data_IF_449528336150
#
_entry.id   IF_449528336150
#
_cell.length_a   1.000
_cell.length_b   1.000
_cell.length_c   1.000
_cell.angle_alpha   90.00
_cell.angle_beta   90.00
_cell.angle_gamma   90.00
#
_symmetry.space_group_name_H-M   'P 1'
#
loop_
_entity.id
_entity.type
_entity.pdbx_description
1 polymer ?
#
# COMPACT_ATOMS: atom_id res chain seq x y z
N UNK A 1 -6.02 19.98 -14.43
CA UNK A 1 -6.54 18.64 -14.78
C UNK A 1 -8.26 18.52 -14.54
N UNK A 2 -8.50 17.69 -14.93
CA UNK A 2 -10.20 17.41 -15.09
C UNK A 2 -10.55 16.59 -14.20
N UNK A 3 -11.91 17.06 -13.32
CA UNK A 3 -12.09 15.64 -12.16
C UNK A 3 -11.72 14.43 -12.40
N UNK A 4 -12.53 14.43 -13.25
CA UNK A 4 -13.04 12.97 -14.43
C UNK A 4 -11.60 12.33 -14.92
N UNK A 5 -10.61 12.87 -15.02
CA UNK A 5 -8.70 12.36 -15.69
C UNK A 5 -8.50 11.31 -13.77
N UNK A 6 -8.72 11.70 -12.47
CA UNK A 6 -8.92 10.76 -11.82
C UNK A 6 -9.12 9.91 -11.29
N UNK A 7 -8.27 8.78 -10.82
CA UNK A 7 -9.19 7.65 -10.54
C UNK A 7 -9.91 7.59 -9.47
N UNK A 8 -11.55 6.93 -9.50
CA UNK A 8 -12.29 7.17 -8.62
C UNK A 8 -11.91 6.68 -7.16
N UNK A 9 -10.67 6.06 -6.59
CA UNK A 9 -10.11 5.45 -5.26
C UNK A 9 -9.59 6.72 -4.86
N UNK A 10 -8.28 7.74 -5.61
CA UNK A 10 -8.25 8.89 -5.44
C UNK A 10 -9.09 9.61 -4.86
N UNK A 11 -9.89 10.01 -5.19
CA UNK A 11 -11.25 11.16 -5.56
C UNK A 11 -11.89 10.84 -4.47
N UNK A 12 -12.42 9.62 -3.98
CA UNK A 12 -12.86 8.90 -2.22
C UNK A 12 -12.10 9.91 -1.68
N UNK A 13 -11.03 9.14 -1.81
CA UNK A 13 -10.38 9.62 -0.14
C UNK A 13 -10.16 11.05 -0.08
N UNK A 14 -10.14 12.29 -1.06
CA UNK A 14 -9.79 13.20 -0.37
C UNK A 14 -11.39 14.09 -0.61
N UNK A 15 -12.69 13.27 -0.51
CA UNK A 15 -14.13 13.40 -0.79
C UNK A 15 -14.03 14.42 0.73
N UNK A 16 -15.17 15.22 1.07
CA UNK A 16 -15.51 16.13 1.91
C UNK A 16 -16.33 14.96 2.96
N UNK A 17 -16.42 15.56 4.07
CA UNK A 17 -17.46 14.50 4.96
C UNK A 17 -19.23 14.30 4.09
N UNK A 18 -19.57 15.76 3.91
CA UNK A 18 -20.97 15.42 3.04
C UNK A 18 -20.55 15.33 1.84
N UNK A 19 -19.72 14.66 1.00
CA UNK A 19 -19.83 13.98 -0.06
C UNK A 19 -19.78 15.06 -1.56
N UNK A 20 -19.83 16.59 -0.98
CA UNK A 20 -20.47 17.60 -2.05
C UNK A 20 -18.88 18.28 -2.52
N UNK A 21 -17.63 18.05 -1.95
CA UNK A 21 -16.53 18.86 -2.61
C UNK A 21 -15.52 17.93 -1.91
N UNK A 22 -14.28 18.11 -2.29
CA UNK A 22 -12.90 17.43 -2.21
C UNK A 22 -12.00 18.63 -1.07
N UNK A 23 -11.11 18.05 0.19
CA UNK A 23 -10.69 18.73 0.84
C UNK A 23 -9.17 18.43 0.18
N UNK A 24 -8.75 18.17 -0.79
CA UNK A 24 -7.50 17.97 -0.56
C UNK A 24 -7.46 18.25 -2.54
N UNK A 25 -6.28 18.32 -3.31
CA UNK A 25 -6.23 17.86 -4.83
C UNK A 25 -5.03 16.88 -4.55
N UNK A 26 -5.31 15.55 -4.85
CA UNK A 26 -4.25 13.97 -4.87
C UNK A 26 -3.32 14.88 -5.63
N UNK A 27 -1.78 13.86 -5.40
CA UNK A 27 -0.68 14.54 -6.33
C UNK A 27 0.04 12.81 -6.56
N UNK A 28 -0.23 11.88 -5.69
CA UNK A 28 0.27 10.67 -6.16
C UNK A 28 -0.75 9.82 -4.54
N UNK A 29 -0.18 8.41 -4.71
CA UNK A 29 -0.72 7.67 -3.73
C UNK A 29 0.14 6.47 -3.68
N UNK A 30 -0.49 5.42 -2.87
CA UNK A 30 0.30 4.08 -2.99
C UNK A 30 -0.64 3.05 -2.00
N UNK A 31 -0.36 1.88 -2.67
CA UNK A 31 -1.12 1.08 -1.78
C UNK A 31 -0.29 -0.07 -0.75
N UNK A 32 -1.39 -1.10 -0.09
CA UNK A 32 0.07 -1.76 0.84
C UNK A 32 -0.65 -3.10 0.73
N UNK A 33 0.38 -4.43 0.43
CA UNK A 33 -0.07 -5.54 0.18
C UNK A 33 0.86 -6.48 0.91
N UNK A 34 0.54 -7.58 0.49
CA UNK A 34 1.92 -8.66 0.81
C UNK A 34 2.54 -9.17 -0.33
N UNK A 35 4.07 -8.43 -0.48
CA UNK A 35 5.14 -8.70 -1.37
C UNK A 35 5.60 -10.47 -1.14
N UNK A 36 5.74 -10.75 -2.05
CA UNK A 36 6.43 -12.16 -2.24
C UNK A 36 7.73 -12.78 -3.17
N UNK A 37 8.87 -13.65 -2.63
CA UNK A 37 9.67 -13.68 -3.35
C UNK A 37 8.73 -15.11 -4.33
N UNK A 38 8.89 -14.95 -5.85
CA UNK A 38 8.03 -16.11 -6.26
C UNK A 38 8.74 -17.51 -6.49
N UNK A 39 10.23 -17.61 -6.44
CA UNK A 39 10.87 -18.24 -6.70
C UNK A 39 11.18 -19.36 -5.36
N UNK A 40 11.54 -18.37 -4.65
CA UNK A 40 11.28 -19.28 -3.01
C UNK A 40 9.80 -20.01 -2.67
N UNK A 41 8.62 -19.34 -2.80
CA UNK A 41 7.59 -19.86 -3.16
C UNK A 41 7.09 -20.97 -3.78
N UNK A 42 7.77 -20.90 -5.52
CA UNK A 42 7.58 -22.17 -6.04
C UNK A 42 8.59 -23.13 -6.05
N UNK A 43 9.74 -22.55 -5.53
CA UNK A 43 10.72 -24.07 -5.04
C UNK A 43 10.18 -24.62 -3.70
N UNK A 44 9.15 -24.60 -3.19
CA UNK A 44 8.85 -25.05 -1.93
C UNK A 44 7.21 -25.40 -2.23
N UNK A 45 6.99 -25.08 -3.49
CA UNK A 45 5.49 -26.16 -3.91
C UNK A 45 4.48 -25.15 -3.68
N UNK A 46 4.70 -24.05 -3.62
CA UNK A 46 3.27 -22.20 -3.23
C UNK A 46 3.44 -22.03 -4.62
N UNK A 47 2.02 -21.17 -4.62
CA UNK A 47 1.66 -20.29 -5.24
C UNK A 47 1.44 -19.21 -5.12
N UNK A 48 0.91 -18.22 -5.44
CA UNK A 48 0.43 -17.19 -4.61
C UNK A 48 -0.28 -16.91 -3.77
N UNK A 49 -0.06 -16.55 -2.73
CA UNK A 49 -1.17 -16.45 -1.31
C UNK A 49 -2.57 -15.64 -1.62
N UNK A 50 -3.56 -16.89 -2.06
CA UNK A 50 -5.01 -15.99 -2.49
C UNK A 50 -5.96 -15.78 -1.84
N UNK A 51 -5.36 -16.12 -0.18
CA UNK A 51 -6.07 -15.93 0.75
C UNK A 51 -5.50 -16.00 2.01
N UNK A 52 -6.39 -15.57 3.32
CA UNK A 52 -5.64 -15.56 4.55
C UNK A 52 -4.75 -17.34 5.14
N UNK A 53 -5.27 -18.18 4.87
CA UNK A 53 -5.19 -19.70 4.76
C UNK A 53 -3.41 -19.79 4.00
N UNK A 54 -3.46 -19.42 2.64
CA UNK A 54 -2.77 -19.50 2.50
C UNK A 54 -1.81 -18.45 2.61
N UNK A 55 -1.40 -17.44 2.89
CA UNK A 55 -0.75 -16.36 3.66
C UNK A 55 -0.36 -17.30 5.22
N UNK A 56 -1.01 -17.83 6.07
CA UNK A 56 -0.65 -18.33 7.12
C UNK A 56 -0.01 -19.55 6.83
N UNK A 57 -0.50 -20.98 6.04
CA UNK A 57 0.52 -21.70 5.57
C UNK A 57 1.67 -21.60 5.01
N UNK A 58 1.83 -20.63 4.33
CA UNK A 58 3.21 -20.35 3.72
C UNK A 58 3.99 -19.63 5.02
N UNK A 59 3.55 -18.49 5.78
CA UNK A 59 4.09 -18.35 6.54
C UNK A 59 4.78 -19.45 7.77
N UNK A 60 3.97 -20.64 8.00
CA UNK A 60 4.15 -21.58 8.48
C UNK A 60 5.55 -22.37 8.61
N UNK A 61 5.05 -22.43 6.85
CA UNK A 61 6.49 -23.20 6.48
C UNK A 61 7.48 -23.16 6.24
N UNK A 62 7.63 -21.18 6.09
CA UNK A 62 9.26 -20.94 6.00
C UNK A 62 9.81 -20.58 7.27
N UNK A 63 8.85 -20.66 8.63
CA UNK A 63 9.50 -19.72 9.63
C UNK A 63 10.58 -21.40 10.28
N UNK A 64 11.53 -20.76 10.26
CA UNK A 64 12.79 -21.72 11.29
C UNK A 64 13.08 -20.38 11.94
N UNK A 65 12.53 -20.72 13.34
CA UNK A 65 13.48 -19.40 14.60
C UNK A 65 14.61 -20.19 14.79
N UNK A 66 15.29 -21.04 14.50
CA UNK A 66 16.42 -21.64 15.50
C UNK A 66 17.47 -21.04 14.11
N UNK A 67 17.15 -21.20 12.85
CA UNK A 67 18.47 -20.20 11.87
C UNK A 67 17.44 -19.12 11.52
N UNK A 68 16.90 -18.28 12.50
CA UNK A 68 16.48 -17.15 12.74
C UNK A 68 15.92 -16.90 10.89
N UNK A 69 14.58 -17.89 10.43
CA UNK A 69 13.78 -17.78 9.31
C UNK A 69 12.36 -17.71 9.81
N UNK A 70 12.02 -16.22 9.22
CA UNK A 70 10.78 -16.04 9.15
C UNK A 70 9.60 -16.60 8.27
N UNK A 71 8.32 -16.42 8.20
CA UNK A 71 7.54 -16.58 7.14
C UNK A 71 7.43 -15.37 6.54
N UNK A 72 7.22 -14.46 7.44
CA UNK A 72 6.05 -13.08 6.72
C UNK A 72 7.27 -11.80 7.49
N UNK A 73 7.73 -10.99 6.73
CA UNK A 73 8.24 -9.45 7.75
C UNK A 73 6.88 -8.94 7.90
N UNK A 74 6.19 -9.00 8.96
CA UNK A 74 5.01 -7.36 9.43
C UNK A 74 5.11 -6.98 10.43
N UNK A 75 4.34 -5.90 10.66
CA UNK A 75 4.71 -4.72 11.77
C UNK A 75 4.10 -5.23 12.93
N UNK A 76 4.95 -5.28 13.99
CA UNK A 76 4.59 -5.36 15.33
C UNK A 76 4.94 -4.23 16.13
N UNK A 77 5.68 -3.26 15.92
CA UNK A 77 5.62 -2.20 16.48
C UNK A 77 4.41 -1.22 16.30
N UNK A 78 4.14 -0.66 17.64
CA UNK A 78 2.97 0.11 18.48
C UNK A 78 2.99 1.19 17.23
N UNK A 79 2.39 1.71 16.35
CA UNK A 79 2.17 2.62 15.56
C UNK A 79 1.65 2.60 14.50
N UNK A 80 1.48 3.81 13.82
CA UNK A 80 0.55 3.44 11.89
C UNK A 80 0.87 2.47 11.15
N UNK A 81 2.02 1.88 11.09
CA UNK A 81 1.95 0.98 10.30
C UNK A 81 1.47 -0.54 10.71
N UNK A 82 1.39 -0.26 11.77
CA UNK A 82 0.84 -1.93 12.46
C UNK A 82 -0.89 -1.60 11.96
N UNK A 83 -1.27 -0.54 12.50
CA UNK A 83 -3.13 0.00 12.11
C UNK A 83 -3.58 -0.12 10.75
N UNK A 84 -1.95 0.27 9.24
CA UNK A 84 -2.58 0.24 8.13
C UNK A 84 -2.09 -0.91 7.80
N UNK A 85 -1.44 -2.43 8.18
CA UNK A 85 -1.37 -3.44 7.74
C UNK A 85 -2.38 -4.61 8.16
N UNK A 86 -3.16 -3.90 9.69
CA UNK A 86 -4.15 -4.59 10.24
C UNK A 86 -5.29 -4.48 9.27
N UNK A 87 -5.64 -3.05 9.29
CA UNK A 87 -6.90 -2.26 8.30
C UNK A 87 -6.96 -3.23 7.68
N UNK A 88 -6.15 -4.07 6.43
CA UNK A 88 -6.54 -4.77 5.47
C UNK A 88 -6.96 -5.69 5.37
N UNK A 89 -6.50 -6.22 6.61
CA UNK A 89 -7.36 -8.08 6.75
C UNK A 89 -8.52 -7.63 7.88
N UNK A 90 -8.32 -7.07 8.41
CA UNK A 90 -9.87 -6.48 9.27
C UNK A 90 -11.28 -6.09 7.99
N UNK A 91 -10.68 -4.91 6.84
CA UNK A 91 -11.38 -4.63 5.69
C UNK A 91 -11.92 -5.97 4.72
N UNK A 92 -10.48 -6.99 4.60
CA UNK A 92 -10.75 -8.20 3.85
C UNK A 92 -12.08 -9.20 4.58
N UNK A 93 -12.36 -9.10 5.76
CA UNK A 93 -13.19 -9.51 6.34
C UNK A 93 -14.85 -9.38 6.42
N UNK A 94 -14.72 -8.05 6.08
CA UNK A 94 -15.86 -6.86 5.87
C UNK A 94 -16.09 -6.70 7.28
N UNK A 95 -15.26 -5.89 8.22
CA UNK A 95 -14.84 -5.53 9.51
C UNK A 95 -14.45 -4.16 9.45
N UNK A 96 -14.93 -2.92 9.79
CA UNK A 96 -14.21 -1.53 9.84
C UNK A 96 -14.71 -1.04 11.33
N UNK A 97 -13.90 0.19 11.54
CA UNK A 97 -14.35 1.33 12.37
C UNK A 97 -15.19 2.10 12.77
N UNK A 98 -15.81 2.54 11.41
CA UNK A 98 -17.25 3.12 11.52
C UNK A 98 -17.80 2.21 10.17
N UNK A 99 -18.72 2.59 10.37
CA UNK A 99 -19.84 2.36 9.02
C UNK A 99 -20.21 3.21 8.58
N UNK A 100 -20.96 2.66 7.20
CA UNK A 100 -20.94 4.13 5.86
C UNK A 100 -22.27 5.23 6.98
N UNK A 101 -22.94 4.74 7.93
CA UNK A 101 -23.51 5.84 8.78
C UNK A 101 -22.61 6.87 9.83
N UNK A 102 -21.50 6.30 9.79
CA UNK A 102 -20.63 7.05 10.57
C UNK A 102 -20.48 6.70 12.28
N UNK A 103 -20.96 5.65 12.48
CA UNK A 103 -21.21 4.51 13.61
C UNK A 103 -20.03 3.75 14.01
N UNK A 104 -19.66 4.11 15.39
CA UNK A 104 -18.46 2.88 15.94
C UNK A 104 -18.97 1.15 15.86
N UNK A 105 -18.22 0.37 14.95
CA UNK A 105 -18.22 -0.88 14.80
C UNK A 105 -17.15 -1.93 15.10
N UNK A 106 -16.15 -1.14 15.87
CA UNK A 106 -14.92 -1.84 15.85
C UNK A 106 -15.45 -2.71 16.94
N UNK A 107 -16.17 -2.88 17.83
CA UNK A 107 -16.64 -4.61 18.42
C UNK A 107 -17.48 -5.36 17.70
N UNK A 108 -16.99 -6.01 16.70
CA UNK A 108 -17.89 -6.87 16.01
C UNK A 108 -17.32 -8.45 16.04
N UNK A 109 -18.09 -9.45 15.97
CA UNK A 109 -17.38 -10.65 15.17
C UNK A 109 -16.16 -10.69 14.14
N UNK A 110 -16.50 -9.93 13.37
CA UNK A 110 -15.73 -9.86 12.31
C UNK A 110 -13.83 -9.57 12.82
N UNK A 111 -14.11 -8.35 13.30
CA UNK A 111 -13.22 -7.91 13.70
C UNK A 111 -12.36 -8.59 14.94
N UNK A 112 -12.87 -9.16 15.57
CA UNK A 112 -12.58 -9.97 16.79
C UNK A 112 -11.50 -11.76 15.98
N UNK A 113 -12.13 -11.89 15.06
CA UNK A 113 -11.84 -12.86 14.03
C UNK A 113 -10.43 -12.38 13.23
N UNK A 114 -10.33 -10.90 12.61
CA UNK A 114 -9.47 -10.33 11.88
C UNK A 114 -8.14 -10.08 12.76
N UNK A 115 -8.66 -9.51 14.41
CA UNK A 115 -7.29 -9.21 15.47
C UNK A 115 -6.88 -11.08 15.48
N UNK A 116 -7.78 -12.02 15.94
CA UNK A 116 -7.23 -13.47 16.00
C UNK A 116 -6.25 -14.00 14.62
N UNK A 117 -6.76 -13.61 14.03
CA UNK A 117 -5.36 -14.01 12.20
C UNK A 117 -4.64 -13.40 12.59
N UNK A 118 -4.56 -12.00 12.49
CA UNK A 118 -3.41 -11.17 12.71
C UNK A 118 -2.38 -11.56 14.08
N UNK A 119 -2.88 -11.77 15.00
CA UNK A 119 -2.51 -12.34 16.42
C UNK A 119 -1.47 -13.63 16.23
N UNK A 120 -2.48 -14.65 15.52
CA UNK A 120 -1.91 -15.99 14.86
C UNK A 120 -0.53 -15.60 13.50
N UNK A 121 -0.47 -15.14 12.59
CA UNK A 121 -0.07 -14.87 11.98
C UNK A 121 1.35 -13.94 11.81
N UNK A 122 1.76 -12.95 13.85
CA UNK A 122 2.21 -12.31 14.05
C UNK A 122 3.32 -13.28 14.72
N UNK A 123 3.21 -14.84 15.00
CA UNK A 123 3.91 -15.71 15.58
C UNK A 123 5.12 -16.28 14.27
N UNK A 124 4.80 -16.15 13.33
CA UNK A 124 6.00 -16.52 12.62
C UNK A 124 6.78 -15.05 11.89
N UNK A 125 6.68 -13.86 12.40
CA UNK A 125 7.44 -12.48 11.89
C UNK A 125 8.72 -12.36 12.85
N UNK A 126 9.63 -11.80 12.49
CA UNK A 126 10.41 -11.88 13.05
C UNK A 126 10.20 -11.07 14.58
N UNK A 127 11.07 -11.63 15.69
CA UNK A 127 10.88 -11.32 17.14
C UNK A 127 10.92 -9.71 17.72
N UNK A 128 10.74 -8.98 18.21
CA UNK A 128 10.47 -7.74 18.85
C UNK A 128 9.55 -6.73 18.36
N UNK A 129 9.69 -5.51 18.19
CA UNK A 129 8.90 -4.03 18.08
C UNK A 129 9.65 -3.94 16.38
N UNK A 130 8.50 -4.55 15.29
CA UNK A 130 8.82 -4.56 13.64
C UNK A 130 8.56 -3.39 13.51
N UNK A 131 9.01 -2.57 12.50
CA UNK A 131 8.17 -1.22 11.90
C UNK A 131 8.90 -1.51 10.49
N UNK A 132 8.75 -0.14 9.58
CA UNK A 132 9.09 0.20 8.42
C UNK A 132 10.42 -0.44 7.74
N UNK A 133 11.50 -0.26 8.99
CA UNK A 133 13.14 -0.66 8.00
C UNK A 133 13.00 -2.11 8.36
N UNK A 134 12.58 -2.40 9.61
CA UNK A 134 12.87 -4.37 10.21
C UNK A 134 12.04 -5.26 9.11
N UNK A 135 10.67 -4.76 8.38
CA UNK A 135 10.19 -5.17 7.93
C UNK A 135 10.85 -5.59 6.32
N UNK A 136 11.70 -4.25 5.64
CA UNK A 136 11.61 -3.66 4.64
C UNK A 136 13.23 -4.81 4.46
N UNK A 137 14.36 -4.56 5.46
CA UNK A 137 15.54 -5.24 5.85
C UNK A 137 15.04 -6.95 5.76
N UNK A 138 14.35 -7.54 6.63
CA UNK A 138 14.02 -8.79 6.57
C UNK A 138 13.54 -9.24 5.34
N UNK A 139 13.06 -8.60 4.23
CA UNK A 139 12.07 -9.17 3.26
C UNK A 139 13.76 -9.36 1.97
N UNK A 140 13.98 -7.95 2.04
CA UNK A 140 15.45 -7.67 1.19
C UNK A 140 16.32 -8.44 1.48
N UNK A 141 16.96 -8.68 2.19
CA UNK A 141 17.85 -9.94 2.69
C UNK A 141 17.70 -11.20 2.97
N UNK A 142 16.35 -11.91 2.75
CA UNK A 142 15.79 -13.49 2.48
C UNK A 142 15.55 -13.55 3.59
N UNK A 143 15.27 -13.05 4.87
CA UNK A 143 15.36 -13.36 6.00
C UNK A 143 13.76 -13.87 6.01
N UNK A 144 12.97 -13.04 5.22
CA UNK A 144 11.55 -13.78 5.34
C UNK A 144 10.91 -13.74 3.58
N UNK A 145 10.34 -14.65 3.26
CA UNK A 145 9.99 -14.84 1.71
C UNK A 145 8.49 -13.65 1.22
N UNK A 146 7.83 -13.54 2.43
CA UNK A 146 6.71 -12.53 2.24
C UNK A 146 7.19 -11.58 3.25
N UNK A 147 6.03 -10.31 2.75
CA UNK A 147 6.15 -9.08 3.20
C UNK A 147 5.03 -8.29 3.42
N UNK A 148 4.11 -7.68 4.67
CA UNK A 148 3.18 -6.86 4.51
C UNK A 148 3.66 -5.14 4.42
N UNK A 149 3.83 -4.56 3.13
CA UNK A 149 4.78 -3.22 2.57
C UNK A 149 3.94 -2.32 1.42
N UNK A 150 3.95 -1.21 1.62
CA UNK A 150 3.54 -0.58 0.66
C UNK A 150 4.46 -0.40 -1.02
N UNK A 151 3.95 -0.21 -1.86
CA UNK A 151 4.73 0.05 -3.31
C UNK A 151 6.09 0.73 -3.40
N UNK A 152 6.05 1.27 -1.94
CA UNK A 152 7.77 2.21 -1.70
C UNK A 152 8.64 0.94 -1.56
N UNK A 153 8.74 -0.14 -1.51
CA UNK A 153 9.24 -1.19 -1.43
C UNK A 153 10.33 -1.20 -2.94
N UNK A 154 9.40 -1.20 -4.05
CA UNK A 154 9.68 -1.25 -5.32
C UNK A 154 11.46 -0.26 -5.84
N UNK A 155 11.41 0.37 -5.51
CA UNK A 155 12.88 0.94 -6.13
C UNK A 155 13.88 0.47 -5.04
N UNK A 156 13.63 -0.17 -3.94
CA UNK A 156 14.73 -0.93 -3.17
C UNK A 156 14.90 -2.73 -4.10
N UNK A 157 13.48 -3.00 -4.35
CA UNK A 157 13.60 -4.15 -5.50
C UNK A 157 14.39 -3.84 -6.63
N UNK A 158 14.02 -3.02 -7.21
CA UNK A 158 14.88 -2.76 -8.54
C UNK A 158 16.31 -2.31 -8.50
N UNK A 159 16.56 -1.69 -7.59
CA UNK A 159 17.90 -1.63 -7.14
C UNK A 159 19.00 -2.83 -6.87
N UNK A 160 17.94 -4.57 -6.04
CA UNK A 160 18.34 -5.52 -6.01
C UNK A 160 18.43 -6.19 -6.80
N UNK A 161 17.88 -5.68 -8.38
CA UNK A 161 18.21 -6.27 -9.50
C UNK A 161 17.26 -7.53 -9.73
N UNK A 162 15.56 -7.59 -8.91
CA UNK A 162 15.08 -8.88 -8.46
C UNK A 162 13.60 -8.50 -8.77
N UNK A 163 13.21 -7.61 -10.14
CA UNK A 163 11.94 -7.15 -10.14
C UNK A 163 11.27 -7.93 -10.62
N UNK A 164 11.80 -9.10 -11.24
CA UNK A 164 11.08 -9.87 -12.23
C UNK A 164 10.77 -10.97 -10.73
N UNK A 165 11.45 -11.43 -9.56
CA UNK A 165 10.60 -12.40 -9.18
C UNK A 165 10.24 -12.09 -7.92
N UNK A 166 9.43 -10.98 -8.25
CA UNK A 166 8.61 -10.28 -6.84
C UNK A 166 7.31 -10.21 -7.17
N UNK A 167 6.38 -11.10 -6.69
CA UNK A 167 4.87 -10.84 -6.33
C UNK A 167 4.24 -10.14 -5.79
N UNK A 168 2.86 -9.67 -5.83
CA UNK A 168 2.02 -8.89 -5.02
C UNK A 168 0.97 -9.49 -4.59
N UNK A 169 0.56 -9.55 -4.00
CA UNK A 169 -0.95 -10.51 -3.05
C UNK A 169 -1.80 -9.69 -2.60
N UNK A 170 -3.18 -9.54 -3.22
CA UNK A 170 -3.97 -8.92 -1.87
C UNK A 170 -4.83 -9.56 -0.72
N UNK A 171 -4.80 -9.38 0.56
CA UNK A 171 -5.22 -9.98 1.19
C UNK A 171 -6.62 -10.16 1.20
N UNK A 172 -7.27 -11.34 1.34
CA UNK A 172 -8.17 -12.37 0.72
C UNK A 172 -9.24 -13.17 1.65
N UNK A 173 -10.02 -12.57 2.34
CA UNK A 173 -11.05 -13.59 3.12
C UNK A 173 -12.33 -13.49 2.39
N UNK A 174 -12.98 -12.42 2.62
CA UNK A 174 -14.74 -12.57 1.97
C UNK A 174 -14.42 -11.46 0.87
N UNK A 175 -13.76 -10.67 1.04
CA UNK A 175 -13.70 -9.62 -0.29
C UNK A 175 -12.23 -9.38 0.11
N UNK A 176 -11.78 -8.76 -1.25
CA UNK A 176 -10.34 -8.04 -1.57
C UNK A 176 -9.94 -6.95 -0.71
N UNK A 177 -9.48 -6.47 0.04
CA UNK A 177 -9.07 -5.51 0.61
C UNK A 177 -7.68 -5.31 0.93
N UNK A 178 -7.09 -3.82 -0.08
CA UNK A 178 -5.93 -3.43 0.64
C UNK A 178 -6.01 -2.11 1.09
N UNK A 179 -5.01 -1.67 1.90
CA UNK A 179 -5.18 -0.52 2.73
C UNK A 179 -3.86 0.70 1.76
N UNK A 180 -4.71 1.75 1.32
CA UNK A 180 -3.82 2.74 0.69
C UNK A 180 -4.56 4.08 0.84
N UNK A 181 -3.43 4.85 0.21
CA UNK A 181 -3.71 6.54 0.46
C UNK A 181 -3.76 7.36 -0.05
N UNK A 182 -3.93 8.71 -0.45
CA UNK A 182 -3.23 9.71 -1.78
C UNK A 182 -2.58 10.16 -0.67
N UNK A 183 -1.19 11.22 -1.65
CA UNK A 183 -1.03 12.25 -1.17
C UNK A 183 -1.62 13.29 -1.63
N UNK A 184 -2.04 14.37 -1.01
CA UNK A 184 -3.06 15.31 -1.34
C UNK A 184 -2.40 17.27 -1.17
N UNK A 185 -2.76 17.96 -1.79
CA UNK A 185 -2.15 19.24 -1.33
C UNK A 185 -3.28 19.89 -1.24
N UNK A 186 -3.51 20.47 0.44
CA UNK A 186 -4.70 21.06 1.02
C UNK A 186 -4.13 22.70 1.29
N UNK A 187 -5.35 23.18 0.92
CA UNK A 187 -4.86 25.19 1.24
C UNK A 187 -5.50 25.49 2.59
N UNK A 188 -4.95 26.07 3.48
CA UNK A 188 -5.27 26.46 4.94
C UNK A 188 -6.12 27.43 4.61
N UNK A 189 -7.38 28.05 5.49
CA UNK A 189 -8.46 28.56 5.53
C UNK A 189 -7.96 29.99 6.06
N UNK A 190 -6.91 29.91 6.73
CA UNK A 190 -6.26 31.44 7.39
C UNK A 190 -5.60 31.92 5.99
N UNK A 191 -5.79 32.06 5.12
CA UNK A 191 -4.48 32.50 4.27
C UNK A 191 -5.06 33.67 3.98
N UNK A 192 -4.88 34.84 3.66
CA UNK A 192 -4.80 36.33 2.82
C UNK A 192 -4.71 35.89 1.32
N UNK A 193 -5.47 36.93 1.12
CA UNK A 193 -6.16 36.75 -0.83
C UNK A 193 -4.88 36.25 -1.61
N UNK A 194 -3.61 36.90 -1.25
CA UNK A 194 -2.33 36.78 -2.13
C UNK A 194 -1.81 35.57 -1.95
N UNK A 195 -1.65 34.88 -0.49
CA UNK A 195 -1.30 33.25 -0.02
C UNK A 195 -2.20 32.53 -0.73
N UNK A 196 -3.65 33.03 -1.23
CA UNK A 196 -4.71 31.77 -1.29
C UNK A 196 -4.39 31.82 -2.93
N UNK A 197 -4.16 33.06 -3.13
CA UNK A 197 -4.14 33.25 -4.80
C UNK A 197 -2.53 32.29 -5.31
N UNK A 198 -1.58 32.19 -4.28
CA UNK A 198 -0.23 31.67 -5.06
C UNK A 198 -0.63 30.10 -4.27
N UNK A 199 -1.23 29.83 -3.40
CA UNK A 199 -1.01 28.35 -3.33
C UNK A 199 -2.24 28.01 -4.43
N UNK A 200 -3.15 28.68 -4.45
CA UNK A 200 -4.24 27.81 -5.54
C UNK A 200 -3.51 27.89 -6.81
N UNK A 201 -2.68 28.31 -6.94
CA UNK A 201 -1.44 28.28 -8.69
C UNK A 201 -0.53 27.48 -8.41
N UNK A 202 -0.06 26.97 -7.28
CA UNK A 202 0.78 26.03 -6.94
C UNK A 202 0.04 24.68 -6.70
N UNK A 203 -0.93 24.51 -6.21
CA UNK A 203 -1.83 23.16 -5.93
C UNK A 203 -2.42 22.84 -7.94
N UNK A 204 -2.55 23.83 -8.75
CA UNK A 204 -2.80 23.58 -9.69
C UNK A 204 -1.49 22.98 -10.93
N UNK A 205 -0.68 24.57 -10.89
CA UNK A 205 1.02 23.65 -11.36
C UNK A 205 1.16 22.74 -10.69
N UNK A 206 1.30 21.89 -9.56
CA UNK A 206 1.43 20.46 -9.62
C UNK A 206 0.37 19.23 -10.21
N UNK A 207 -0.64 19.74 -9.90
CA UNK A 207 -2.10 18.99 -10.62
C UNK A 207 -1.71 18.84 -12.20
N UNK A 208 -0.94 19.83 -12.80
CA UNK A 208 -0.96 18.79 -14.40
C UNK A 208 0.14 17.80 -14.30
N UNK A 209 -0.44 16.57 -15.39
CA UNK A 209 0.41 15.73 -15.39
C UNK A 209 1.48 15.18 -15.89
N UNK A 210 1.92 16.75 -16.39
CA UNK A 210 3.82 16.60 -16.89
C UNK A 210 4.05 16.87 -15.06
N UNK A 211 3.56 17.70 -14.24
CA UNK A 211 4.35 18.42 -12.98
C UNK A 211 4.10 16.64 -12.01
N UNK A 212 2.68 15.90 -12.26
CA UNK A 212 2.38 14.79 -11.18
C UNK A 212 3.89 13.89 -11.57
N UNK A 213 3.74 13.64 -12.92
CA UNK A 213 4.95 12.47 -13.47
C UNK A 213 6.09 12.79 -13.27
N UNK A 214 6.96 13.84 -13.07
CA UNK A 214 8.02 14.26 -12.52
C UNK A 214 7.91 13.56 -10.69
N UNK A 215 6.66 14.30 -10.35
CA UNK A 215 6.10 13.92 -8.61
C UNK A 215 6.52 12.31 -8.56
N UNK A 216 5.93 11.29 -9.28
CA UNK A 216 5.74 10.30 -9.10
C UNK A 216 7.44 9.55 -9.52
N UNK A 217 8.09 10.04 -10.51
CA UNK A 217 9.29 9.02 -11.04
C UNK A 217 10.21 9.83 -9.43
N UNK A 218 9.91 10.86 -8.93
CA UNK A 218 10.76 10.99 -7.56
C UNK A 218 11.26 9.72 -7.08
N UNK A 219 10.12 8.44 -7.11
CA UNK A 219 10.10 7.32 -6.19
C UNK A 219 8.92 6.57 -7.36
N UNK A 220 9.96 5.87 -8.35
CA UNK A 220 9.79 5.11 -8.90
C UNK A 220 8.84 3.54 -8.98
N UNK A 221 7.69 3.11 -9.15
CA UNK A 221 6.55 2.57 -8.85
C UNK A 221 6.36 2.55 -7.36
N UNK A 222 6.89 3.36 -5.79
CA UNK A 222 6.78 3.48 -4.86
C UNK A 222 5.72 4.64 -4.52
N UNK A 223 5.67 5.60 -5.51
CA UNK A 223 4.74 6.65 -5.59
C UNK A 223 3.65 5.97 -6.91
N UNK A 224 2.78 5.75 -6.24
CA UNK A 224 1.85 5.86 -7.96
C UNK A 224 0.98 6.96 -8.46
N UNK A 225 0.64 7.42 -9.65
CA UNK A 225 -0.28 8.09 -10.56
C UNK A 225 -1.57 7.93 -9.71
N UNK A 226 -2.39 9.16 -9.31
CA UNK A 226 -3.78 9.28 -9.49
C UNK A 226 -4.32 9.79 -10.07
N UNK A 227 -3.92 10.35 -11.05
CA UNK A 227 -4.48 10.72 -12.41
C UNK A 227 -3.92 9.52 -14.10
N UNK A 228 -4.96 9.70 -14.55
CA UNK A 228 -5.14 8.67 -15.67
C UNK A 228 -4.14 8.98 -16.78
N UNK A 229 -4.04 10.35 -16.44
CA UNK A 229 -3.20 11.14 -17.87
C UNK A 229 -1.80 10.52 -17.85
N UNK A 230 -1.45 10.87 -16.07
CA UNK A 230 0.33 10.16 -16.03
C UNK A 230 0.71 8.50 -16.33
N UNK A 231 -0.21 7.92 -16.19
CA UNK A 231 0.69 6.45 -17.30
C UNK A 231 0.49 6.57 -18.43
N UNK A 232 -0.42 7.66 -19.12
CA UNK A 232 -0.03 7.73 -20.54
C UNK A 232 1.52 8.47 -21.42
N UNK A 233 1.63 9.37 -20.41
CA UNK A 233 3.17 10.25 -20.82
C UNK A 233 4.39 9.29 -21.14
N UNK A 234 5.06 9.64 -22.13
CA UNK A 234 6.27 8.48 -22.21
C UNK A 234 7.59 8.84 -21.12
N UNK A 235 7.32 9.84 -20.16
CA UNK A 235 8.39 9.37 -19.11
C UNK A 235 7.86 8.55 -18.18
N UNK A 236 7.14 8.56 -18.34
CA UNK A 236 6.26 7.51 -17.06
C UNK A 236 6.15 6.01 -17.79
N UNK A 237 5.65 5.61 -19.00
CA UNK A 237 5.61 4.66 -19.67
C UNK A 237 7.05 4.43 -19.72
N UNK A 238 8.05 5.11 -20.38
CA UNK A 238 9.72 4.36 -20.87
C UNK A 238 10.74 4.08 -19.84
N UNK A 239 10.27 4.63 -18.28
CA UNK A 239 10.82 4.32 -17.15
C UNK A 239 11.21 3.14 -16.88
N UNK A 240 12.32 3.11 -16.93
CA UNK A 240 12.83 1.60 -16.63
C UNK A 240 12.78 0.55 -15.20
N UNK A 241 12.58 1.39 -14.43
CA UNK A 241 12.13 0.83 -12.95
C UNK A 241 10.79 0.57 -13.22
N UNK A 242 9.41 1.33 -13.71
CA UNK A 242 7.98 1.16 -14.17
C UNK A 242 8.11 -0.45 -14.95
N UNK A 243 8.78 -0.60 -16.24
CA UNK A 243 9.04 -1.51 -17.18
C UNK A 243 9.33 -2.99 -16.44
N UNK A 244 10.35 -2.53 -14.97
CA UNK A 244 10.66 -3.99 -14.78
C UNK A 244 9.57 -4.39 -13.78
N UNK A 245 8.46 -4.11 -13.74
CA UNK A 245 7.46 -4.94 -12.55
C UNK A 245 6.47 -5.62 -13.94
N UNK A 246 6.31 -5.05 -15.09
CA UNK A 246 5.52 -5.44 -15.86
C UNK A 246 4.02 -4.45 -15.12
N UNK A 247 2.91 -5.23 -15.13
CA UNK A 247 1.78 -4.57 -14.36
C UNK A 247 1.84 -4.36 -12.80
N UNK A 248 2.03 -3.12 -12.58
CA UNK A 248 1.95 -3.00 -10.86
C UNK A 248 0.25 -2.30 -10.41
N UNK A 249 0.36 -2.95 -9.44
CA UNK A 249 -1.09 -2.46 -8.95
C UNK A 249 -1.35 -1.15 -8.79
N UNK A 250 -2.13 -0.49 -9.69
CA UNK A 250 -1.91 0.79 -10.27
C UNK A 250 -3.33 1.52 -9.93
N UNK A 251 -4.27 0.95 -9.79
CA UNK A 251 -5.75 1.50 -9.43
C UNK A 251 -5.67 1.63 -7.98
N UNK A 252 -5.43 3.14 -7.72
CA UNK A 252 -6.09 3.39 -6.15
C UNK A 252 -7.38 3.71 -6.12
#
# INVERSE_FOLDING_TARGET
AGEDNYYDGAKNLVRSEDGKSYIAAPISGWVQGIWYDKEKLSEAGFSEPENWDDILKIAQHFTDKENKQYGIAMPTAEGTMSEQAFSQFALSNGANVLDDEGEVTIDTEKMREALSFYQNLSQYTMPGSNDVTEIKDAFMNGTAPMAIYSTYILPSVYEAGNSENIGFAIPTQKDQAVYGTVSGLTISSGLDEKQKEAAEAFTAFLSQPKNMEKWVLMSPGGAQPVNKQVVELDGYKENEVIKSFGELPSEI
#
